data_IF_404951515815
#
_entry.id   IF_404951515815
#
_cell.length_a   1.000
_cell.length_b   1.000
_cell.length_c   1.000
_cell.angle_alpha   90.00
_cell.angle_beta   90.00
_cell.angle_gamma   90.00
#
_symmetry.space_group_name_H-M   'P 1'
#
loop_
_entity.id
_entity.type
_entity.pdbx_description
1 polymer ?
#
# COMPACT_ATOMS: atom_id res chain seq x y z
N UNK A 1 -26.37 41.74 -15.17
CA UNK A 1 -25.98 40.13 -15.58
C UNK A 1 -25.40 39.01 -14.83
N UNK A 2 -24.41 39.76 -13.87
CA UNK A 2 -23.85 39.11 -12.97
C UNK A 2 -24.53 37.59 -11.83
N UNK A 3 -25.70 38.42 -11.88
CA UNK A 3 -26.19 37.57 -10.66
C UNK A 3 -26.96 36.65 -11.48
N UNK A 4 -26.95 36.28 -12.47
CA UNK A 4 -27.95 34.75 -13.18
C UNK A 4 -27.32 33.91 -13.25
N UNK A 5 -25.46 34.16 -13.80
CA UNK A 5 -24.91 33.21 -13.71
C UNK A 5 -24.21 32.48 -12.58
N UNK A 6 -24.38 33.28 -11.38
CA UNK A 6 -23.72 32.58 -9.81
C UNK A 6 -25.54 31.91 -9.44
N UNK A 7 -26.43 31.66 -10.02
CA UNK A 7 -27.24 30.65 -9.57
C UNK A 7 -27.37 29.54 -10.36
N UNK A 8 -26.92 29.82 -12.24
CA UNK A 8 -26.97 28.11 -12.47
C UNK A 8 -25.44 27.53 -12.01
N UNK A 9 -24.35 28.44 -11.80
CA UNK A 9 -23.39 27.60 -10.96
C UNK A 9 -23.34 26.67 -9.79
N UNK A 10 -24.22 27.60 -8.79
CA UNK A 10 -25.38 26.61 -7.93
C UNK A 10 -26.00 25.67 -7.58
N UNK A 11 -26.58 25.73 -8.81
CA UNK A 11 -27.70 24.61 -9.41
C UNK A 11 -27.22 23.53 -10.10
N UNK A 12 -26.12 23.34 -10.89
CA UNK A 12 -25.05 22.53 -11.17
C UNK A 12 -23.97 21.52 -10.49
N UNK A 13 -23.71 22.26 -9.28
CA UNK A 13 -22.72 21.95 -8.52
C UNK A 13 -23.12 21.70 -7.19
N UNK A 14 -24.48 21.86 -7.06
CA UNK A 14 -25.67 21.11 -6.30
C UNK A 14 -25.95 19.84 -6.52
N UNK A 15 -26.54 19.69 -8.38
CA UNK A 15 -26.91 18.29 -9.01
C UNK A 15 -25.95 17.25 -8.58
N UNK A 16 -24.61 18.11 -8.93
CA UNK A 16 -23.66 17.03 -8.74
C UNK A 16 -23.35 16.61 -7.49
N UNK A 17 -23.14 17.35 -6.27
CA UNK A 17 -22.88 17.42 -5.23
C UNK A 17 -24.67 15.98 -4.38
N UNK A 18 -25.58 16.26 -5.20
CA UNK A 18 -26.94 15.09 -4.21
C UNK A 18 -26.12 14.11 -5.58
N UNK A 19 -25.98 13.81 -6.54
CA UNK A 19 -25.63 12.70 -6.75
C UNK A 19 -24.11 11.75 -6.28
N UNK A 20 -23.32 12.68 -5.72
CA UNK A 20 -22.51 11.91 -5.08
C UNK A 20 -22.75 11.59 -3.73
N UNK A 21 -23.57 12.36 -3.17
CA UNK A 21 -24.10 11.95 -1.78
C UNK A 21 -25.47 10.31 -2.07
N UNK A 22 -25.81 10.76 -2.97
CA UNK A 22 -26.67 9.37 -3.36
C UNK A 22 -25.86 8.12 -3.20
N UNK A 23 -25.05 8.32 -4.23
CA UNK A 23 -23.77 7.40 -4.01
C UNK A 23 -22.99 7.18 -3.00
N UNK A 24 -22.61 8.00 -2.36
CA UNK A 24 -22.10 7.48 -0.45
C UNK A 24 -23.07 6.50 0.07
N UNK A 25 -24.23 7.54 0.21
CA UNK A 25 -25.25 6.58 0.80
C UNK A 25 -25.47 5.15 0.54
N UNK A 26 -25.50 5.31 -1.05
CA UNK A 26 -26.27 3.53 -1.43
C UNK A 26 -24.71 2.64 -0.83
N UNK A 27 -23.68 3.33 -1.69
CA UNK A 27 -22.15 2.20 -0.86
C UNK A 27 -22.00 1.91 0.36
N UNK A 28 -22.10 2.91 1.40
CA UNK A 28 -22.34 2.89 2.92
C UNK A 28 -23.35 1.54 3.04
N UNK A 29 -24.95 1.90 2.70
CA UNK A 29 -25.81 0.99 2.86
C UNK A 29 -25.26 -0.84 2.36
N UNK A 30 -24.66 -0.90 1.39
CA UNK A 30 -23.69 -1.79 0.93
C UNK A 30 -22.86 -2.59 1.92
N UNK A 31 -22.14 -1.74 1.85
CA UNK A 31 -21.04 -2.10 3.23
C UNK A 31 -21.58 -2.51 4.81
N UNK A 32 -22.53 -1.90 5.22
CA UNK A 32 -23.78 -2.16 6.35
C UNK A 32 -23.77 -3.53 6.18
N UNK A 33 -24.61 -4.38 4.94
CA UNK A 33 -24.86 -5.59 4.74
C UNK A 33 -23.66 -6.58 4.54
N UNK A 34 -23.00 -6.17 3.80
CA UNK A 34 -21.78 -6.90 3.44
C UNK A 34 -20.15 -7.37 4.67
N UNK A 35 -20.19 -6.14 5.54
CA UNK A 35 -18.71 -6.12 6.44
C UNK A 35 -19.32 -7.10 7.18
N UNK A 36 -20.56 -7.04 8.05
CA UNK A 36 -20.61 -8.18 8.87
C UNK A 36 -20.13 -10.27 8.61
N UNK A 37 -20.27 -10.33 7.51
CA UNK A 37 -19.98 -11.44 6.94
C UNK A 37 -18.71 -11.88 6.68
N UNK A 38 -17.83 -10.53 6.23
CA UNK A 38 -16.99 -10.22 6.07
C UNK A 38 -15.60 -10.72 8.03
N UNK A 39 -16.09 -9.86 8.66
CA UNK A 39 -15.33 -9.71 10.33
C UNK A 39 -14.78 -11.21 10.44
N UNK A 40 -15.27 -12.01 10.56
CA UNK A 40 -15.07 -13.59 10.90
C UNK A 40 -14.06 -13.85 10.13
N UNK A 41 -14.14 -13.78 8.71
CA UNK A 41 -13.16 -14.33 7.88
C UNK A 41 -12.07 -13.80 7.32
N UNK A 42 -11.33 -12.27 8.42
CA UNK A 42 -10.04 -11.63 8.34
C UNK A 42 -9.05 -12.49 9.06
N UNK A 43 -8.54 -12.17 9.11
CA UNK A 43 -7.10 -12.72 9.44
C UNK A 43 -6.30 -11.67 10.07
N UNK A 44 -6.02 -11.11 11.27
CA UNK A 44 -6.79 -12.25 12.51
C UNK A 44 -8.40 -11.71 12.25
N UNK A 45 -9.18 -12.55 12.85
CA UNK A 45 -10.60 -12.33 13.13
C UNK A 45 -11.37 -11.15 13.29
N UNK A 46 -11.79 -10.26 13.64
CA UNK A 46 -12.58 -9.44 13.84
C UNK A 46 -13.81 -9.50 14.44
N UNK A 47 -14.10 -8.77 15.90
CA UNK A 47 -15.39 -9.19 16.88
C UNK A 47 -16.44 -7.83 16.48
N UNK A 48 -17.54 -9.39 16.17
CA UNK A 48 -18.80 -8.32 15.65
C UNK A 48 -19.00 -6.92 16.83
N UNK A 49 -19.19 -5.94 16.45
CA UNK A 49 -19.81 -4.91 17.40
C UNK A 49 -18.27 -3.93 17.16
N UNK A 50 -16.99 -4.22 16.86
CA UNK A 50 -15.93 -3.23 16.87
C UNK A 50 -16.22 -2.42 15.66
N UNK A 51 -15.95 -1.01 15.94
CA UNK A 51 -16.18 -0.04 14.97
C UNK A 51 -14.65 0.31 13.84
N UNK A 52 -15.37 -0.73 12.75
CA UNK A 52 -14.14 -0.95 11.42
C UNK A 52 -14.07 0.39 10.65
N UNK A 53 -13.06 0.82 10.15
CA UNK A 53 -13.31 1.98 9.71
C UNK A 53 -13.13 1.89 7.95
N UNK A 54 -13.22 2.49 7.15
CA UNK A 54 -13.15 1.91 5.75
C UNK A 54 -11.73 1.65 5.16
N UNK A 55 -10.60 2.63 5.69
CA UNK A 55 -8.74 2.45 5.89
C UNK A 55 -8.72 1.15 6.26
N UNK A 56 -9.08 0.71 7.81
CA UNK A 56 -8.81 -0.80 7.90
C UNK A 56 -9.45 -1.66 7.27
N UNK A 57 -10.31 -1.58 6.29
CA UNK A 57 -11.56 -2.69 5.57
C UNK A 57 -10.28 -3.00 4.14
N UNK A 58 -10.27 -1.54 3.49
CA UNK A 58 -9.15 -1.90 2.41
C UNK A 58 -7.99 -2.19 2.69
N UNK A 59 -6.84 -2.39 3.68
CA UNK A 59 -5.90 -2.91 4.48
C UNK A 59 -5.84 -4.31 4.39
N UNK A 60 -7.12 -4.40 5.29
CA UNK A 60 -7.62 -6.09 5.47
C UNK A 60 -7.97 -6.69 4.10
N UNK A 61 -8.58 -6.32 2.78
CA UNK A 61 -8.80 -6.84 1.90
C UNK A 61 -7.86 -6.62 0.28
N UNK A 62 -6.71 -5.39 0.77
CA UNK A 62 -6.15 -5.31 -0.76
C UNK A 62 -5.34 -6.66 -1.37
N UNK A 63 -4.46 -7.46 -0.42
CA UNK A 63 -3.88 -8.26 -1.10
C UNK A 63 -4.69 -9.62 -0.94
N UNK A 64 -4.79 -10.04 -1.79
CA UNK A 64 -6.14 -11.91 -1.76
C UNK A 64 -4.92 -12.71 -1.82
N UNK A 65 -4.81 -13.52 -1.75
CA UNK A 65 -3.49 -14.60 -1.55
C UNK A 65 -4.02 -15.59 -2.11
N UNK A 66 -3.65 -16.17 -3.53
CA UNK A 66 -4.08 -17.35 -4.12
C UNK A 66 -4.12 -18.54 -3.65
N UNK A 67 -3.12 -18.91 -2.78
CA UNK A 67 -3.39 -20.06 -2.02
C UNK A 67 -4.43 -20.01 -0.67
N UNK A 68 -4.76 -18.87 -0.04
CA UNK A 68 -5.95 -18.53 1.12
C UNK A 68 -7.03 -18.06 0.84
N UNK A 69 -7.34 -17.48 -0.37
CA UNK A 69 -8.52 -17.22 -1.31
C UNK A 69 -9.21 -17.44 -2.29
N UNK A 70 -8.96 -19.38 -1.79
CA UNK A 70 -9.78 -19.86 -3.39
C UNK A 70 -11.24 -19.54 -3.22
N UNK A 71 -11.91 -19.80 -4.18
CA UNK A 71 -13.20 -19.76 -4.68
C UNK A 71 -13.72 -21.17 -4.56
N UNK A 72 -14.58 -21.62 -3.65
CA UNK A 72 -15.60 -22.71 -3.35
C UNK A 72 -15.74 -23.24 -4.34
N UNK A 73 -16.09 -24.19 -4.86
CA UNK A 73 -16.31 -25.26 -6.28
C UNK A 73 -17.51 -24.45 -6.32
N UNK A 74 -18.71 -24.04 -5.94
CA UNK A 74 -19.77 -23.87 -6.55
C UNK A 74 -19.87 -22.44 -6.32
N UNK A 75 -18.97 -21.47 -6.31
CA UNK A 75 -19.04 -20.37 -6.27
C UNK A 75 -19.83 -19.45 -7.35
N UNK A 76 -20.92 -19.02 -7.13
CA UNK A 76 -21.97 -18.68 -7.64
C UNK A 76 -21.61 -17.48 -8.51
N UNK A 77 -20.87 -16.82 -8.55
CA UNK A 77 -19.75 -15.09 -9.23
C UNK A 77 -19.02 -15.58 -10.32
N UNK A 78 -18.28 -17.29 -9.99
CA UNK A 78 -17.71 -17.69 -10.69
C UNK A 78 -18.26 -18.82 -12.04
N UNK A 79 -19.05 -19.04 -11.62
CA UNK A 79 -20.38 -19.53 -12.49
C UNK A 79 -21.54 -18.54 -13.15
N UNK A 80 -20.83 -17.67 -12.88
CA UNK A 80 -21.68 -16.30 -13.47
C UNK A 80 -23.32 -16.25 -13.34
N UNK A 81 -23.53 -16.98 -11.91
CA UNK A 81 -25.05 -17.02 -11.64
C UNK A 81 -25.50 -15.87 -10.90
N UNK A 82 -24.45 -15.18 -10.17
CA UNK A 82 -24.37 -13.85 -8.86
C UNK A 82 -23.83 -12.86 -9.88
N UNK A 83 -23.95 -11.42 -9.88
CA UNK A 83 -23.02 -10.60 -10.46
C UNK A 83 -22.65 -10.16 -8.97
N UNK A 84 -21.33 -9.34 -9.09
CA UNK A 84 -20.40 -9.05 -7.86
C UNK A 84 -21.10 -7.76 -7.32
N UNK A 85 -21.85 -6.86 -8.43
CA UNK A 85 -22.70 -5.83 -7.54
C UNK A 85 -24.40 -6.25 -6.74
N UNK A 86 -24.59 -7.79 -6.43
CA UNK A 86 -25.91 -7.97 -6.32
C UNK A 86 -25.54 -8.71 -4.70
N UNK A 87 -24.38 -9.16 -4.19
CA UNK A 87 -23.97 -9.86 -3.02
C UNK A 87 -24.63 -9.42 -2.19
N UNK A 88 -24.98 -8.30 -2.09
CA UNK A 88 -25.63 -7.75 -0.39
C UNK A 88 -26.97 -8.15 -0.44
N UNK A 89 -27.42 -8.39 -1.25
CA UNK A 89 -28.90 -8.80 -1.14
C UNK A 89 -29.18 -9.95 -1.36
N UNK A 90 -27.90 -10.86 -1.68
CA UNK A 90 -28.44 -12.24 -1.86
C UNK A 90 -28.27 -13.01 -0.90
N UNK A 91 -29.18 -13.63 -0.02
CA UNK A 91 -29.22 -13.94 1.26
C UNK A 91 -28.52 -15.27 1.72
N UNK A 92 -28.62 -15.99 0.54
CA UNK A 92 -27.83 -17.27 0.67
C UNK A 92 -26.67 -17.36 0.44
N UNK A 93 -25.43 -16.61 0.09
CA UNK A 93 -24.61 -16.00 -0.46
C UNK A 93 -24.43 -15.78 1.02
N UNK A 94 -24.51 -14.57 1.71
CA UNK A 94 -24.46 -14.45 3.08
C UNK A 94 -24.42 -15.00 4.36
N UNK A 95 -25.07 -15.98 3.84
CA UNK A 95 -24.82 -17.44 4.86
C UNK A 95 -23.77 -18.40 4.43
N UNK A 96 -23.51 -18.49 3.34
CA UNK A 96 -21.68 -18.81 3.05
C UNK A 96 -21.26 -18.27 1.75
N UNK A 97 -20.40 -17.58 2.39
CA UNK A 97 -19.87 -16.19 1.61
C UNK A 97 -18.44 -16.93 1.09
N UNK A 98 -18.28 -16.60 -0.72
CA UNK A 98 -17.33 -17.14 -0.91
C UNK A 98 -15.85 -15.85 -0.92
N UNK A 99 -15.05 -15.98 0.00
CA UNK A 99 -14.15 -14.74 0.92
C UNK A 99 -13.75 -14.35 -0.13
N UNK A 100 -13.09 -14.89 -1.41
CA UNK A 100 -12.77 -14.17 -2.48
C UNK A 100 -13.33 -12.81 -2.98
N UNK A 101 -14.65 -13.27 -3.31
CA UNK A 101 -15.59 -12.28 -3.86
C UNK A 101 -15.71 -11.00 -2.75
N UNK A 102 -16.43 -11.95 -1.76
CA UNK A 102 -16.70 -11.05 -0.47
C UNK A 102 -15.61 -9.85 -0.60
N UNK A 103 -14.57 -10.68 -0.35
CA UNK A 103 -12.91 -9.68 0.08
C UNK A 103 -13.21 -8.62 -1.19
N UNK A 104 -12.78 -8.90 -2.15
CA UNK A 104 -13.06 -7.89 -3.43
C UNK A 104 -14.44 -6.92 -3.85
N UNK A 105 -15.89 -7.31 -3.82
CA UNK A 105 -16.43 -6.47 -3.34
C UNK A 105 -16.67 -5.29 -2.23
N UNK A 106 -16.44 -6.26 -1.09
CA UNK A 106 -15.70 -4.98 0.39
C UNK A 106 -14.69 -4.15 0.14
N UNK A 107 -13.67 -4.26 -0.38
CA UNK A 107 -12.40 -3.71 -1.08
C UNK A 107 -13.08 -2.54 -2.07
N UNK A 108 -13.28 -2.74 -2.91
CA UNK A 108 -14.17 -2.06 -4.07
C UNK A 108 -15.17 -0.87 -3.26
N UNK A 109 -15.96 -1.31 -2.58
CA UNK A 109 -16.40 -0.34 -2.22
C UNK A 109 -16.13 0.61 -0.92
N UNK A 110 -15.37 -0.18 -0.05
CA UNK A 110 -14.61 0.32 1.03
C UNK A 110 -13.60 1.34 0.26
N UNK A 111 -12.77 1.04 -0.73
CA UNK A 111 -12.04 1.96 -1.41
C UNK A 111 -13.09 3.78 -1.93
N UNK A 112 -14.07 3.27 -2.56
CA UNK A 112 -14.61 3.81 -2.85
C UNK A 112 -15.64 5.04 -2.06
N UNK A 113 -15.69 4.36 -0.79
CA UNK A 113 -16.14 5.15 0.35
C UNK A 113 -14.96 5.84 0.33
N UNK A 114 -14.17 5.40 0.83
CA UNK A 114 -12.96 6.39 1.04
C UNK A 114 -12.38 7.35 0.01
N UNK A 115 -12.66 7.42 -1.13
CA UNK A 115 -12.06 8.80 -1.94
C UNK A 115 -13.09 9.24 -2.26
N UNK A 116 -14.26 9.11 -1.87
CA UNK A 116 -15.50 10.44 -1.93
C UNK A 116 -15.35 11.23 -0.55
N UNK A 117 -15.42 9.86 0.29
CA UNK A 117 -15.13 11.04 1.68
C UNK A 117 -13.56 11.68 2.26
N UNK A 118 -12.87 11.68 1.05
CA UNK A 118 -11.90 12.19 0.85
C UNK A 118 -11.62 13.45 0.05
N UNK A 119 -12.26 13.27 -0.99
CA UNK A 119 -12.56 14.29 -1.96
C UNK A 119 -13.39 15.24 -1.03
N UNK A 120 -14.66 15.03 -0.19
CA UNK A 120 -15.49 16.16 0.63
C UNK A 120 -14.94 16.53 1.44
N UNK A 121 -13.54 16.19 2.11
CA UNK A 121 -13.00 16.74 3.12
C UNK A 121 -11.83 17.94 2.64
N UNK A 122 -11.38 17.55 1.20
CA UNK A 122 -10.09 18.09 0.29
C UNK A 122 -11.31 19.24 -0.10
N UNK A 123 -12.27 18.83 -0.76
CA UNK A 123 -12.79 20.53 -1.64
C UNK A 123 -13.92 21.53 -0.79
N UNK A 124 -13.80 21.15 0.64
CA UNK A 124 -14.39 21.86 1.79
C UNK A 124 -13.60 23.27 2.21
N UNK A 125 -12.53 23.63 1.19
CA UNK A 125 -11.63 25.42 1.55
C UNK A 125 -12.16 26.35 1.13
N UNK A 126 -11.93 27.34 1.66
CA UNK A 126 -11.67 28.58 0.83
C UNK A 126 -10.75 29.36 -0.04
N UNK A 127 -9.47 27.80 -0.58
CA UNK A 127 -8.47 27.90 -1.48
C UNK A 127 -7.24 28.24 -0.37
N UNK A 128 -7.50 28.94 1.03
CA UNK A 128 -6.55 29.78 1.80
C UNK A 128 -5.26 28.44 1.56
N UNK A 129 -4.09 28.73 1.46
CA UNK A 129 -2.42 27.79 1.79
C UNK A 129 -2.12 28.67 3.53
N UNK A 130 -2.23 27.66 4.58
CA UNK A 130 -1.17 27.54 5.71
C UNK A 130 -0.01 28.19 5.58
N UNK A 131 0.73 29.06 5.85
CA UNK A 131 2.00 29.47 5.78
C UNK A 131 2.80 27.95 6.11
N UNK A 132 2.63 27.55 7.05
CA UNK A 132 3.43 26.04 7.36
C UNK A 132 3.67 24.87 6.16
N UNK A 133 1.82 24.90 5.70
CA UNK A 133 1.82 24.38 4.12
C UNK A 133 2.97 24.13 2.95
N UNK A 134 3.14 26.05 2.90
CA UNK A 134 3.77 26.50 1.75
C UNK A 134 4.94 26.69 2.07
N UNK A 135 5.62 26.52 3.40
CA UNK A 135 7.15 26.44 3.83
C UNK A 135 7.13 24.99 3.37
N UNK A 136 6.60 23.63 3.99
CA UNK A 136 6.41 21.91 3.15
C UNK A 136 6.88 21.98 2.00
N UNK A 137 5.51 22.18 0.98
CA UNK A 137 5.68 22.46 -0.21
C UNK A 137 7.17 23.03 -0.96
N UNK A 138 7.58 24.19 -0.38
CA UNK A 138 8.85 24.86 -0.57
C UNK A 138 9.91 23.83 -0.42
N UNK A 139 10.05 23.21 0.85
CA UNK A 139 10.93 22.71 0.97
C UNK A 139 11.21 20.86 -0.07
N UNK A 140 9.89 20.49 -0.06
CA UNK A 140 9.66 19.47 -1.22
C UNK A 140 9.65 19.24 -2.66
N UNK A 141 9.35 20.59 -2.86
CA UNK A 141 9.01 20.73 -4.61
C UNK A 141 9.66 22.45 -4.96
N UNK A 142 10.73 23.07 -4.11
CA UNK A 142 11.09 24.42 -4.45
C UNK A 142 9.66 25.64 -4.34
N UNK A 143 8.77 25.39 -4.61
CA UNK A 143 7.39 26.23 -4.32
C UNK A 143 6.28 25.52 -4.48
N UNK A 144 5.00 25.87 -3.34
CA UNK A 144 3.49 25.57 -3.75
C UNK A 144 2.90 26.23 -5.05
N UNK A 145 3.54 26.54 -5.80
CA UNK A 145 3.33 26.83 -7.17
C UNK A 145 3.59 25.51 -8.34
N UNK A 146 4.94 25.04 -8.09
CA UNK A 146 5.38 24.18 -8.27
C UNK A 146 4.95 22.86 -7.86
N UNK A 147 4.27 22.40 -7.01
CA UNK A 147 3.56 21.54 -6.19
C UNK A 147 2.04 21.63 -7.13
N UNK A 148 0.91 22.76 -7.44
CA UNK A 148 -0.10 22.77 -7.83
C UNK A 148 0.36 22.77 -9.14
N UNK A 149 1.36 23.17 -10.23
CA UNK A 149 1.58 22.72 -11.33
C UNK A 149 1.84 21.33 -11.49
N UNK A 150 2.52 20.60 -10.40
CA UNK A 150 2.91 18.91 -11.03
C UNK A 150 1.45 18.43 -10.57
N UNK A 151 0.74 18.60 -9.33
CA UNK A 151 -0.31 17.70 -9.34
C UNK A 151 -1.70 18.25 -10.20
N UNK A 152 -1.51 19.46 -11.08
CA UNK A 152 -2.60 19.46 -12.09
C UNK A 152 -1.73 18.53 -13.51
N UNK A 153 -0.72 18.31 -13.51
CA UNK A 153 -0.23 18.58 -14.32
C UNK A 153 -0.36 16.54 -14.76
N UNK A 154 -0.09 15.84 -13.57
CA UNK A 154 -0.63 14.72 -12.78
C UNK A 154 -2.10 13.72 -13.37
N UNK A 155 -2.87 15.06 -13.10
CA UNK A 155 -3.97 14.62 -13.13
C UNK A 155 -4.82 14.92 -14.61
N UNK A 156 -4.79 15.89 -15.56
CA UNK A 156 -4.78 16.13 -16.62
C UNK A 156 -4.13 14.59 -17.73
N UNK A 157 -2.93 14.24 -17.57
CA UNK A 157 -2.04 13.48 -18.01
C UNK A 157 -2.27 11.86 -17.55
N UNK A 158 -2.99 11.29 -17.68
CA UNK A 158 -3.83 10.33 -16.84
C UNK A 158 -4.11 8.87 -18.16
N UNK A 159 -3.41 7.85 -18.09
CA UNK A 159 -4.03 6.69 -19.21
C UNK A 159 -5.44 6.17 -18.90
N UNK A 160 -5.93 6.48 -17.26
CA UNK A 160 -7.26 6.02 -16.72
C UNK A 160 -8.15 6.77 -16.03
N UNK A 161 -9.09 6.86 -16.31
CA UNK A 161 -10.13 7.72 -15.41
C UNK A 161 -10.17 7.24 -13.94
N UNK A 162 -10.24 8.25 -13.10
CA UNK A 162 -9.68 7.65 -11.30
C UNK A 162 -9.46 8.84 -10.48
N UNK A 163 -8.95 8.35 -9.80
CA UNK A 163 -8.26 9.49 -8.18
C UNK A 163 -6.74 9.80 -8.95
N UNK A 164 -6.01 11.24 -8.48
CA UNK A 164 -5.01 11.57 -8.59
C UNK A 164 -4.49 12.13 -7.23
N UNK A 165 -3.56 11.39 -6.56
CA UNK A 165 -3.67 11.75 -5.23
C UNK A 165 -1.99 12.13 -4.94
N UNK A 166 -2.33 13.33 -3.98
CA UNK A 166 -1.03 13.68 -3.19
C UNK A 166 -1.01 13.08 -1.80
N UNK A 167 0.60 12.13 -1.49
CA UNK A 167 0.42 11.38 -0.89
C UNK A 167 2.09 11.50 0.11
N UNK A 168 2.32 11.38 1.30
CA UNK A 168 3.47 11.03 2.07
C UNK A 168 3.88 9.85 1.79
N UNK A 169 5.14 9.79 1.66
CA UNK A 169 5.86 8.55 1.39
C UNK A 169 6.73 8.70 2.58
N UNK A 170 6.96 7.30 3.33
CA UNK A 170 8.24 7.38 4.51
C UNK A 170 9.29 7.22 4.04
N UNK A 171 9.56 6.30 3.25
CA UNK A 171 10.43 5.43 2.62
C UNK A 171 11.43 6.43 1.69
N UNK A 172 10.75 7.73 1.39
CA UNK A 172 11.79 8.56 0.61
C UNK A 172 12.62 9.29 1.84
N UNK A 173 13.77 9.98 1.13
CA UNK A 173 14.49 11.16 1.77
C UNK A 173 13.51 12.17 2.67
N UNK A 174 13.84 12.88 3.57
CA UNK A 174 13.12 13.69 4.00
C UNK A 174 12.68 14.82 3.02
N UNK A 175 13.52 15.65 2.35
CA UNK A 175 13.24 16.52 1.79
C UNK A 175 12.30 16.13 -0.01
N UNK A 176 11.90 14.65 0.06
CA UNK A 176 11.18 14.02 -1.12
C UNK A 176 10.14 13.57 -0.57
N UNK A 177 9.49 13.26 0.71
CA UNK A 177 8.19 12.77 1.36
C UNK A 177 7.09 12.85 0.39
N UNK A 178 6.67 13.88 0.27
CA UNK A 178 5.69 14.65 -1.06
C UNK A 178 5.72 13.70 -1.91
N UNK A 179 4.66 13.46 -2.73
CA UNK A 179 4.89 13.10 -3.63
C UNK A 179 3.59 12.80 -4.61
N UNK A 180 3.03 12.81 -5.57
CA UNK A 180 2.16 12.78 -6.81
C UNK A 180 1.75 11.89 -7.22
N UNK A 181 0.59 10.78 -7.16
CA UNK A 181 0.43 9.77 -7.93
C UNK A 181 -1.01 9.50 -8.40
N UNK A 182 -1.27 8.85 -9.97
CA UNK A 182 -2.17 8.39 -10.26
C UNK A 182 -2.65 7.14 -10.03
N UNK A 183 -3.71 6.66 -9.04
CA UNK A 183 -3.98 5.39 -8.98
C UNK A 183 -5.46 5.04 -10.82
N UNK A 184 -6.00 4.11 -10.83
CA UNK A 184 -6.75 3.83 -12.04
C UNK A 184 -7.85 3.71 -11.09
N UNK A 185 -9.02 3.77 -11.75
CA UNK A 185 -10.50 3.57 -11.10
C UNK A 185 -10.45 4.03 -10.40
N UNK A 186 -10.62 2.68 -8.98
CA UNK A 186 -10.85 3.33 -7.46
C UNK A 186 -9.97 2.58 -6.13
N UNK A 187 -8.63 2.62 -6.73
CA UNK A 187 -7.25 1.74 -6.09
C UNK A 187 -6.82 3.19 -5.15
N UNK A 188 -5.98 2.67 -4.27
CA UNK A 188 -6.23 4.15 -3.42
C UNK A 188 -4.97 3.97 -2.81
N UNK A 189 -3.86 4.89 -2.18
CA UNK A 189 -2.80 4.85 -1.75
C UNK A 189 -2.08 3.86 -0.95
N UNK A 190 -3.34 3.65 0.31
CA UNK A 190 -3.40 2.78 1.44
C UNK A 190 -2.41 1.17 1.21
N UNK A 191 -3.03 0.92 -0.19
CA UNK A 191 -2.79 -0.93 -1.01
C UNK A 191 -1.13 -1.25 -0.85
N UNK A 192 -0.23 0.62 -1.26
CA UNK A 192 0.88 0.25 -1.31
C UNK A 192 1.69 1.12 -0.06
N UNK A 193 0.91 0.76 1.29
CA UNK A 193 1.39 1.98 2.44
C UNK A 193 1.38 3.67 2.79
N UNK A 194 1.28 4.14 1.78
CA UNK A 194 1.16 5.21 1.54
C UNK A 194 0.28 5.71 1.94
N UNK A 195 0.02 6.92 2.81
CA UNK A 195 -0.32 7.91 3.41
C UNK A 195 -0.68 8.59 2.79
N UNK A 196 -2.47 8.83 2.44
CA UNK A 196 -3.13 9.92 1.26
C UNK A 196 -3.64 11.27 2.18
N UNK A 197 -3.10 12.61 1.59
CA UNK A 197 -2.92 13.37 2.14
C UNK A 197 -3.99 14.38 1.05
N UNK A 198 -4.46 14.34 -0.33
CA UNK A 198 -5.52 14.75 -0.86
C UNK A 198 -5.73 14.03 -1.60
N UNK A 199 -6.78 14.29 -2.71
CA UNK A 199 -6.89 13.55 -4.01
C UNK A 199 -7.77 14.67 -4.82
N UNK A 200 -8.01 14.42 -6.30
CA UNK A 200 -8.39 15.27 -7.58
C UNK A 200 -9.38 14.11 -8.05
N UNK A 201 -10.27 13.96 -8.29
CA UNK A 201 -11.69 13.49 -8.87
C UNK A 201 -11.23 13.60 -10.05
N UNK A 202 -10.76 12.72 -10.87
CA UNK A 202 -11.08 12.75 -12.53
C UNK A 202 -11.14 11.47 -13.04
N UNK A 203 -12.91 11.02 -12.61
CA UNK A 203 -13.56 9.75 -12.73
C UNK A 203 -14.52 10.20 -14.10
N UNK A 204 -15.08 9.24 -14.98
CA UNK A 204 -15.50 9.92 -16.23
C UNK A 204 -16.76 10.50 -15.66
N UNK A 205 -17.41 10.39 -14.49
CA UNK A 205 -18.82 10.94 -14.17
C UNK A 205 -18.42 12.52 -13.72
N UNK A 206 -17.42 12.40 -13.26
CA UNK A 206 -16.84 14.14 -12.89
C UNK A 206 -16.79 14.93 -13.85
N UNK A 207 -15.86 13.98 -14.95
CA UNK A 207 -15.61 14.93 -16.58
C UNK A 207 -17.02 14.87 -17.53
N UNK A 208 -18.10 14.25 -17.53
CA UNK A 208 -19.07 14.46 -17.89
C UNK A 208 -20.05 15.36 -16.97
N UNK A 209 -20.51 15.48 -15.94
CA UNK A 209 -20.85 16.42 -15.74
C UNK A 209 -20.04 18.26 -15.46
N UNK A 210 -18.75 17.85 -15.72
CA UNK A 210 -18.34 19.37 -16.63
C UNK A 210 -18.02 19.25 -18.05
N UNK A 211 -18.14 18.39 -18.68
CA UNK A 211 -18.73 18.70 -19.97
C UNK A 211 -20.29 19.00 -20.39
N UNK A 212 -21.22 18.58 -19.37
CA UNK A 212 -22.53 19.10 -19.25
C UNK A 212 -22.62 20.60 -18.46
N UNK A 213 -21.89 20.74 -17.96
CA UNK A 213 -22.09 22.29 -17.34
C UNK A 213 -21.38 23.18 -18.34
N UNK A 214 -20.65 22.38 -19.02
CA UNK A 214 -20.07 23.70 -20.48
C UNK A 214 -20.62 23.59 -21.36
N UNK A 215 -22.00 22.85 -21.52
CA UNK A 215 -22.28 22.64 -22.71
C UNK A 215 -23.55 23.72 -22.73
N UNK A 216 -24.00 23.79 -21.52
CA UNK A 216 -25.04 24.47 -20.66
C UNK A 216 -25.13 25.89 -20.69
N UNK A 217 -23.55 26.41 -20.46
CA UNK A 217 -22.99 27.29 -20.45
C UNK A 217 -23.06 27.57 -22.12
N UNK A 218 -22.92 27.17 -23.22
CA UNK A 218 -22.87 27.76 -24.37
C UNK A 218 -24.34 28.06 -25.28
N UNK A 219 -25.37 27.67 -24.87
CA UNK A 219 -26.56 28.31 -24.61
C UNK A 219 -26.91 29.10 -24.97
N UNK A 220 -26.23 30.07 -25.42
CA UNK A 220 -27.26 31.74 -25.60
C UNK A 220 -27.87 31.20 -26.29
N UNK A 221 -29.03 32.51 -26.27
CA UNK A 221 -30.54 32.22 -27.56
C UNK A 221 -29.61 32.43 -28.74
N UNK A 222 -29.42 31.39 -29.60
CA UNK A 222 -28.65 31.82 -31.29
C UNK A 222 -30.69 31.91 -31.50
N UNK A 223 -30.76 32.60 -32.03
CA UNK A 223 -32.25 33.31 -32.63
C UNK A 223 -32.24 31.83 -33.73
N UNK A 224 -33.60 31.50 -34.23
CA UNK A 224 -33.69 29.68 -34.72
C UNK A 224 -33.30 30.56 -35.94
N UNK A 225 -32.55 29.53 -36.98
CA UNK A 225 -31.81 29.68 -38.10
C UNK A 225 -32.82 30.06 -39.24
N UNK A 226 -32.97 30.90 -39.82
CA UNK A 226 -33.77 31.72 -40.73
C UNK A 226 -34.53 30.50 -41.70
N UNK A 227 -34.22 29.51 -41.57
CA UNK A 227 -34.63 28.37 -42.71
C UNK A 227 -35.52 27.01 -41.92
N UNK A 228 -35.62 27.28 -40.65
CA UNK A 228 -35.89 26.58 -39.20
C UNK A 228 -37.74 26.77 -39.40
N UNK A 229 -38.22 25.29 -39.34
CA UNK A 229 -40.09 25.90 -39.11
C UNK A 229 -40.17 26.84 -37.81
N UNK A 230 -39.37 27.15 -36.46
CA UNK A 230 -39.63 27.64 -35.08
C UNK A 230 -39.33 29.36 -35.78
N UNK A 231 -38.81 29.38 -36.79
CA UNK A 231 -38.15 30.82 -37.10
C UNK A 231 -39.58 31.90 -37.63
N UNK A 232 -40.44 30.35 -38.69
CA UNK A 232 -42.08 30.72 -38.82
C UNK A 232 -42.97 30.73 -38.13
N UNK A 233 -43.33 30.65 -36.96
CA UNK A 233 -44.25 30.06 -36.20
C UNK A 233 -43.59 30.81 -34.54
N UNK A 234 -43.34 31.88 -33.89
CA UNK A 234 -43.19 31.72 -32.62
C UNK A 234 -43.89 31.70 -31.67
N UNK A 235 -45.53 31.09 -32.02
CA UNK A 235 -46.47 30.53 -31.03
C UNK A 235 -46.65 29.39 -30.75
N UNK A 236 -45.87 28.54 -31.50
CA UNK A 236 -45.76 27.11 -31.26
C UNK A 236 -44.17 26.54 -30.63
N UNK A 237 -43.35 27.59 -30.08
CA UNK A 237 -42.32 27.58 -29.67
C UNK A 237 -42.68 27.49 -28.10
N UNK A 238 -43.33 28.16 -27.41
CA UNK A 238 -44.05 27.79 -25.69
C UNK A 238 -44.98 26.39 -25.52
N UNK A 239 -44.63 25.52 -26.49
CA UNK A 239 -45.13 24.15 -26.11
C UNK A 239 -44.08 23.52 -25.12
N UNK A 240 -43.76 23.44 -24.51
CA UNK A 240 -42.55 22.41 -23.16
C UNK A 240 -43.18 20.88 -23.84
N UNK A 241 -43.41 19.73 -24.59
CA UNK A 241 -43.42 18.72 -24.75
C UNK A 241 -41.93 18.29 -23.96
N UNK A 242 -41.73 17.91 -23.31
CA UNK A 242 -40.47 16.99 -22.64
C UNK A 242 -40.90 15.53 -23.17
N UNK A 243 -40.06 14.99 -24.55
CA UNK A 243 -40.33 13.58 -24.52
C UNK A 243 -38.76 13.12 -25.05
N UNK A 244 -38.47 12.05 -23.52
CA UNK A 244 -37.10 11.13 -24.27
C UNK A 244 -37.53 10.41 -25.40
N UNK A 245 -36.66 10.76 -26.52
CA UNK A 245 -36.70 9.51 -27.40
C UNK A 245 -35.44 9.58 -28.47
N UNK A 246 -34.72 8.80 -28.27
CA UNK A 246 -33.97 7.96 -29.18
C UNK A 246 -33.14 8.76 -29.92
N UNK A 247 -31.70 9.42 -29.69
CA UNK A 247 -30.81 10.40 -30.37
C UNK A 247 -30.22 9.42 -31.22
N UNK A 248 -30.84 8.50 -31.91
CA UNK A 248 -29.71 8.16 -33.38
C UNK A 248 -29.82 9.26 -34.45
N UNK A 249 -28.98 10.14 -34.60
CA UNK A 249 -28.70 10.75 -35.57
C UNK A 249 -27.46 11.20 -36.18
N UNK A 250 -27.50 10.64 -37.48
CA UNK A 250 -25.72 10.83 -38.10
C UNK A 250 -25.20 12.25 -37.99
N UNK A 251 -24.18 12.66 -37.43
CA UNK A 251 -23.16 13.62 -37.48
C UNK A 251 -22.74 13.98 -39.04
N UNK A 252 -23.35 14.69 -39.77
CA UNK A 252 -22.95 15.10 -40.94
C UNK A 252 -22.97 16.96 -40.77
N UNK A 253 -21.76 17.33 -40.66
CA UNK A 253 -21.12 18.57 -40.45
C UNK A 253 -21.58 19.52 -40.28
N UNK A 254 -20.76 20.45 -39.16
CA UNK A 254 -21.61 21.90 -38.88
C UNK A 254 -21.63 21.99 -37.10
N UNK A 255 -20.91 22.12 -36.31
CA UNK A 255 -21.05 22.18 -34.93
C UNK A 255 -20.04 22.89 -35.11
N UNK A 256 -19.62 24.67 -35.36
CA UNK A 256 -18.71 25.16 -34.77
C UNK A 256 -19.37 25.92 -33.73
N UNK A 257 -18.45 25.18 -32.64
CA UNK A 257 -18.68 25.65 -31.10
C UNK A 257 -18.77 24.70 -29.89
N UNK A 258 -18.55 23.37 -29.94
CA UNK A 258 -17.99 22.44 -29.21
C UNK A 258 -16.41 21.78 -29.41
N UNK A 259 -15.43 23.43 -29.79
CA UNK A 259 -14.37 22.93 -29.64
C UNK A 259 -13.57 23.09 -28.51
N UNK A 260 -13.96 22.58 -27.77
CA UNK A 260 -13.77 22.43 -26.29
C UNK A 260 -13.02 20.78 -26.05
N UNK A 261 -11.81 20.84 -26.45
CA UNK A 261 -10.54 19.86 -26.54
C UNK A 261 -10.99 19.33 -24.57
N UNK A 262 -11.04 18.03 -24.90
CA UNK A 262 -11.07 16.95 -23.65
C UNK A 262 -10.09 17.10 -22.83
N UNK A 263 -9.14 17.48 -23.19
CA UNK A 263 -7.70 17.62 -22.68
C UNK A 263 -7.88 19.25 -22.02
N UNK A 264 -8.27 20.17 -22.76
CA UNK A 264 -8.77 21.31 -21.59
C UNK A 264 -9.69 20.85 -20.86
N UNK A 265 -11.12 20.60 -20.88
CA UNK A 265 -11.72 20.55 -19.98
C UNK A 265 -11.12 19.66 -18.49
N UNK A 266 -10.40 18.27 -18.91
CA UNK A 266 -9.61 17.64 -17.90
C UNK A 266 -8.53 18.68 -17.07
N UNK A 267 -7.55 19.55 -17.82
CA UNK A 267 -7.25 20.61 -17.34
C UNK A 267 -7.71 21.68 -16.43
N UNK A 268 -8.91 21.80 -16.82
CA UNK A 268 -9.95 23.07 -15.95
C UNK A 268 -9.90 22.39 -14.49
N UNK A 269 -10.72 20.68 -15.15
CA UNK A 269 -11.19 20.04 -13.46
C UNK A 269 -10.14 20.07 -12.83
N UNK A 270 -9.12 19.50 -13.43
CA UNK A 270 -7.68 19.60 -12.04
C UNK A 270 -7.35 21.38 -11.63
N UNK A 271 -7.38 21.83 -12.49
CA UNK A 271 -7.69 23.34 -11.77
C UNK A 271 -8.28 24.05 -10.70
N UNK A 272 -9.13 23.64 -11.01
CA UNK A 272 -10.11 24.18 -10.06
C UNK A 272 -10.64 23.35 -9.02
N UNK A 273 -10.20 22.35 -9.28
CA UNK A 273 -9.67 21.36 -7.85
C UNK A 273 -8.73 21.35 -6.61
N UNK A 274 -7.73 21.84 -7.33
CA UNK A 274 -6.41 22.39 -6.67
C UNK A 274 -6.97 23.74 -6.35
N UNK A 275 -7.72 24.61 -6.62
CA UNK A 275 -8.32 26.02 -6.26
C UNK A 275 -9.38 26.11 -4.85
N UNK A 276 -9.98 24.96 -5.33
CA UNK A 276 -11.41 24.23 -4.40
C UNK A 276 -10.33 23.94 -3.11
N UNK A 277 -9.05 23.72 -3.04
CA UNK A 277 -8.49 22.55 -2.14
C UNK A 277 -8.18 22.83 -0.40
N UNK A 278 -8.74 22.54 0.68
CA UNK A 278 -8.34 22.54 1.72
C UNK A 278 -6.90 22.14 2.45
N UNK A 279 -6.79 23.37 1.98
CA UNK A 279 -4.81 22.70 2.69
C UNK A 279 -4.49 22.85 3.89
N UNK A 280 -5.81 23.10 5.19
CA UNK A 280 -5.45 23.46 6.70
C UNK A 280 -5.56 21.41 6.89
N UNK A 281 -7.12 20.92 5.89
CA UNK A 281 -7.32 19.26 6.45
C UNK A 281 -5.88 18.50 5.48
N UNK A 282 -5.27 18.76 4.50
CA UNK A 282 -3.84 18.77 4.01
C UNK A 282 -2.69 18.72 4.88
N UNK A 283 -2.41 19.78 5.74
CA UNK A 283 -1.94 20.28 6.53
C UNK A 283 -1.92 19.10 7.87
N UNK A 284 -3.21 18.52 8.29
CA UNK A 284 -3.85 18.00 9.68
C UNK A 284 -3.42 16.78 9.27
N UNK A 285 -2.95 15.88 7.72
CA UNK A 285 -2.78 14.56 7.35
C UNK A 285 -1.64 14.44 7.19
N UNK A 286 -0.62 15.92 7.07
CA UNK A 286 1.08 15.93 7.10
C UNK A 286 1.33 15.31 8.33
N UNK A 287 0.65 15.99 9.25
CA UNK A 287 1.14 15.97 10.45
C UNK A 287 0.56 14.55 11.54
N UNK A 288 -0.44 14.62 10.82
CA UNK A 288 -0.72 12.66 11.30
C UNK A 288 0.44 12.05 10.76
N UNK A 289 0.66 11.58 9.67
CA UNK A 289 1.73 11.26 8.92
C UNK A 289 2.99 10.96 9.41
N UNK A 290 3.49 12.05 10.03
CA UNK A 290 4.73 12.66 10.64
C UNK A 290 4.94 11.93 12.37
N UNK A 291 3.62 12.29 12.92
CA UNK A 291 3.57 11.49 14.36
C UNK A 291 3.22 10.15 14.12
N UNK A 292 2.61 9.44 13.51
CA UNK A 292 2.51 8.34 13.55
C UNK A 292 3.79 7.58 12.93
N UNK A 293 4.86 8.07 11.46
CA UNK A 293 5.63 6.94 11.66
C UNK A 293 6.57 7.67 12.46
N UNK A 294 6.71 8.27 13.56
CA UNK A 294 7.64 8.34 14.23
C UNK A 294 7.32 8.33 15.60
N UNK A 295 6.33 7.50 15.94
CA UNK A 295 5.49 6.35 17.23
C UNK A 295 6.26 5.37 17.52
N UNK A 296 6.89 5.28 18.49
CA UNK A 296 7.49 4.58 19.40
C UNK A 296 6.30 3.32 19.22
N UNK A 297 5.00 2.77 19.35
CA UNK A 297 3.86 2.05 19.18
C UNK A 297 3.96 1.63 17.84
N UNK A 298 4.40 2.33 16.64
CA UNK A 298 4.81 1.57 15.27
C UNK A 298 5.88 0.66 15.29
N UNK A 299 7.28 1.20 16.12
CA UNK A 299 9.07 0.79 15.90
C UNK A 299 7.88 -0.58 16.66
N UNK A 300 7.52 -0.37 17.99
CA UNK A 300 7.10 -2.17 18.82
C UNK A 300 6.56 -2.53 18.07
N UNK A 301 5.73 -2.42 17.20
CA UNK A 301 4.96 -3.45 16.14
C UNK A 301 5.20 -3.93 15.41
N UNK A 302 6.60 -2.85 14.51
CA UNK A 302 7.42 -3.69 13.46
C UNK A 302 8.75 -4.50 14.38
N UNK A 303 9.02 -3.77 15.31
CA UNK A 303 9.77 -4.98 16.01
C UNK A 303 8.90 -6.58 16.39
N UNK A 304 7.81 -6.67 17.13
CA UNK A 304 7.35 -7.66 17.22
C UNK A 304 6.68 -8.43 15.96
N UNK A 305 6.35 -8.02 14.96
CA UNK A 305 5.82 -8.58 13.83
C UNK A 305 7.28 -9.43 13.33
N UNK A 306 8.47 -8.41 12.89
CA UNK A 306 9.79 -9.11 12.35
C UNK A 306 10.31 -10.36 13.58
N UNK A 307 10.34 -10.33 14.00
CA UNK A 307 10.39 -11.06 15.38
C UNK A 307 9.88 -12.40 15.25
N UNK A 308 8.04 -12.24 15.11
CA UNK A 308 6.90 -13.36 14.60
C UNK A 308 7.50 -14.23 13.22
N UNK A 309 7.84 -13.19 12.71
CA UNK A 309 8.18 -13.80 10.94
C UNK A 309 9.47 -14.42 10.59
N UNK A 310 11.09 -14.27 12.20
CA UNK A 310 12.13 -14.86 12.26
C UNK A 310 11.77 -16.03 13.14
N UNK A 311 11.00 -16.29 14.00
CA UNK A 311 10.88 -17.28 14.34
C UNK A 311 9.87 -18.50 14.09
N UNK A 312 8.78 -18.10 13.03
CA UNK A 312 8.07 -18.31 11.95
C UNK A 312 9.15 -18.96 10.99
N UNK A 313 9.92 -18.90 10.20
CA UNK A 313 10.99 -18.98 9.53
C UNK A 313 12.16 -19.72 9.75
N UNK A 314 12.45 -19.83 11.22
CA UNK A 314 13.18 -20.93 12.14
C UNK A 314 12.62 -21.65 12.34
N UNK A 315 10.94 -21.78 12.86
CA UNK A 315 10.35 -23.23 12.42
C UNK A 315 10.31 -24.17 11.91
N UNK A 316 9.84 -23.34 10.43
CA UNK A 316 9.96 -23.70 8.79
C UNK A 316 11.36 -24.48 8.53
N UNK A 317 12.14 -23.48 9.13
CA UNK A 317 13.48 -24.83 8.44
C UNK A 317 13.70 -26.10 9.51
N UNK A 318 13.69 -26.05 10.69
CA UNK A 318 13.52 -27.12 11.29
C UNK A 318 12.66 -28.12 11.25
N UNK A 319 11.25 -27.59 10.46
CA UNK A 319 10.52 -28.95 9.82
C UNK A 319 10.75 -29.26 8.60
N UNK A 320 11.75 -28.89 7.67
CA UNK A 320 12.72 -29.29 6.54
C UNK A 320 13.36 -30.30 6.70
N UNK A 321 14.59 -29.75 7.88
CA UNK A 321 15.38 -30.72 8.61
C UNK A 321 14.57 -32.17 8.78
N UNK A 322 13.48 -32.19 10.14
CA UNK A 322 13.09 -33.56 10.24
C UNK A 322 12.36 -34.45 9.11
N UNK A 323 11.56 -33.63 8.54
CA UNK A 323 11.30 -34.13 7.01
C UNK A 323 12.26 -34.87 6.42
N UNK A 324 13.25 -34.33 6.14
CA UNK A 324 14.17 -34.92 5.49
C UNK A 324 15.30 -35.80 5.78
N UNK A 325 14.54 -36.64 6.88
CA UNK A 325 14.80 -37.45 7.81
C UNK A 325 16.67 -37.33 8.76
N UNK A 326 16.72 -35.91 8.66
CA UNK A 326 18.27 -35.87 9.41
C UNK A 326 17.83 -36.38 10.93
N UNK A 327 18.56 -37.17 11.46
CA UNK A 327 18.55 -37.53 12.63
C UNK A 327 19.88 -36.81 13.79
N UNK A 328 18.63 -35.64 14.23
CA UNK A 328 19.35 -35.11 15.24
C UNK A 328 19.41 -35.60 16.46
N UNK A 329 20.19 -35.81 16.95
CA UNK A 329 20.84 -37.48 17.99
C UNK A 329 20.24 -36.19 19.52
N UNK A 330 19.66 -36.78 20.30
CA UNK A 330 19.42 -36.24 21.47
C UNK A 330 20.01 -35.31 22.41
N UNK A 331 21.30 -35.47 22.32
CA UNK A 331 22.31 -34.55 23.09
C UNK A 331 22.99 -32.85 21.86
N UNK A 332 22.02 -32.95 21.12
CA UNK A 332 22.40 -31.99 20.19
C UNK A 332 21.21 -30.62 20.34
N UNK A 333 21.22 -30.25 21.38
CA UNK A 333 20.49 -29.00 21.74
C UNK A 333 20.54 -27.85 20.73
N UNK A 334 20.13 -27.48 19.94
CA UNK A 334 19.75 -26.21 19.42
C UNK A 334 18.88 -25.23 19.77
N UNK A 335 20.31 -24.41 20.36
CA UNK A 335 19.26 -22.99 20.68
C UNK A 335 19.00 -22.15 19.85
N UNK A 336 17.90 -21.83 19.81
CA UNK A 336 17.47 -20.49 19.14
C UNK A 336 17.90 -19.11 19.76
N UNK A 337 19.24 -19.05 19.29
CA UNK A 337 19.47 -17.31 20.05
C UNK A 337 18.48 -16.72 18.98
N UNK A 338 17.40 -15.71 19.38
CA UNK A 338 16.60 -14.46 18.93
C UNK A 338 17.67 -13.21 19.35
N UNK A 339 18.23 -13.10 18.06
CA UNK A 339 19.02 -11.39 18.26
C UNK A 339 18.39 -10.08 18.45
N UNK A 340 17.88 -10.01 19.45
CA UNK A 340 17.16 -8.78 20.01
C UNK A 340 16.58 -8.58 21.13
N UNK A 341 16.84 -7.62 22.32
CA UNK A 341 16.23 -6.65 23.10
C UNK A 341 16.46 -6.83 24.52
N UNK A 342 17.51 -6.32 25.09
CA UNK A 342 17.63 -6.10 26.59
C UNK A 342 16.17 -5.75 27.13
N UNK A 343 15.56 -6.93 27.98
CA UNK A 343 14.26 -6.22 29.20
C UNK A 343 14.62 -6.91 30.14
N UNK A 344 15.57 -6.15 31.51
CA UNK A 344 15.70 -6.89 32.39
C UNK A 344 13.68 -6.48 33.34
N UNK A 345 13.00 -7.41 33.23
CA UNK A 345 11.65 -7.31 33.70
C UNK A 345 11.81 -8.91 34.90
N UNK A 346 11.77 -8.26 36.31
CA UNK A 346 11.53 -9.44 37.47
C UNK A 346 10.03 -9.50 37.34
N UNK A 347 9.67 -11.28 36.89
CA UNK A 347 8.14 -10.79 37.74
C UNK A 347 8.62 -12.91 37.77
N UNK A 348 8.14 -13.43 38.97
CA UNK A 348 8.16 -14.63 39.31
C UNK A 348 7.27 -15.54 38.93
N UNK A 349 6.83 -16.77 38.97
CA UNK A 349 5.34 -17.56 38.69
C UNK A 349 4.89 -17.76 37.81
N UNK A 350 4.52 -18.57 36.94
CA UNK A 350 4.59 -20.17 37.54
C UNK A 350 3.92 -21.20 36.85
N UNK A 351 4.55 -22.51 37.08
CA UNK A 351 4.39 -23.79 36.73
C UNK A 351 4.11 -23.94 35.11
N UNK A 352 4.54 -24.55 34.13
CA UNK A 352 4.34 -25.92 34.08
C UNK A 352 5.69 -27.19 33.70
N UNK A 353 6.22 -27.42 34.39
CA UNK A 353 7.05 -29.09 34.21
C UNK A 353 6.65 -30.11 34.42
N UNK A 354 6.38 -30.89 33.15
CA UNK A 354 6.30 -32.17 32.75
C UNK A 354 7.19 -33.17 33.34
N UNK A 355 7.45 -33.75 34.37
CA UNK A 355 8.61 -34.64 35.02
C UNK A 355 9.58 -35.64 34.59
N UNK A 356 10.88 -35.33 34.43
CA UNK A 356 11.16 -36.94 34.66
C UNK A 356 12.34 -36.40 35.55
N UNK A 357 12.78 -37.08 37.08
CA UNK A 357 13.89 -37.61 37.28
C UNK A 357 15.64 -37.24 36.52
N UNK A 358 16.70 -37.26 37.61
CA UNK A 358 16.80 -37.37 38.82
C UNK A 358 18.50 -37.30 39.55
N UNK A 359 18.62 -36.78 40.49
CA UNK A 359 19.75 -36.67 40.98
C UNK A 359 20.61 -35.26 41.05
N UNK A 360 20.77 -34.89 42.18
CA UNK A 360 21.72 -34.89 43.48
C UNK A 360 23.24 -34.65 43.02
N UNK A 361 23.97 -33.69 43.25
CA UNK A 361 24.38 -32.64 44.30
C UNK A 361 25.50 -31.79 43.75
N UNK A 362 26.38 -30.86 44.56
CA UNK A 362 26.01 -30.11 45.68
C UNK A 362 26.04 -28.56 45.86
N UNK A 363 26.19 -27.95 47.41
CA UNK A 363 25.91 -27.18 47.97
C UNK A 363 27.52 -26.29 47.54
N UNK A 364 27.27 -24.83 47.27
CA UNK A 364 28.50 -23.87 48.40
C UNK A 364 28.31 -22.46 47.48
N UNK A 365 27.84 -21.32 48.38
CA UNK A 365 28.04 -20.16 48.69
C UNK A 365 28.88 -19.23 47.76
N UNK A 366 28.56 -18.11 47.28
CA UNK A 366 28.28 -16.59 47.81
C UNK A 366 29.60 -15.57 47.67
N UNK A 367 29.73 -14.75 47.67
CA UNK A 367 30.17 -13.70 46.29
C UNK A 367 31.62 -12.78 47.21
N UNK A 368 31.70 -11.88 46.16
CA UNK A 368 32.49 -10.43 46.59
C UNK A 368 32.14 -9.47 45.36
N UNK A 369 31.71 -8.23 45.88
CA UNK A 369 31.44 -7.15 44.99
C UNK A 369 32.72 -6.63 45.15
N UNK A 370 32.77 -6.29 43.64
CA UNK A 370 34.07 -4.88 43.46
C UNK A 370 33.56 -3.74 42.38
N UNK A 371 34.04 -2.55 42.48
CA UNK A 371 33.30 -1.00 42.40
C UNK A 371 33.34 -1.20 40.51
N UNK A 372 32.63 -0.13 40.42
CA UNK A 372 32.57 0.38 38.81
C UNK A 372 33.99 0.98 38.56
N UNK A 373 34.11 1.21 37.01
CA UNK A 373 34.55 2.23 36.11
C UNK A 373 34.26 1.95 35.15
N UNK A 374 33.81 3.51 34.79
CA UNK A 374 33.63 4.08 33.21
C UNK A 374 34.96 3.30 32.22
N UNK A 375 34.16 2.80 31.06
CA UNK A 375 35.08 2.65 29.90
C UNK A 375 33.90 2.21 28.74
N UNK A 376 34.06 2.73 27.83
CA UNK A 376 33.44 2.99 26.48
C UNK A 376 34.35 2.65 25.83
N UNK A 377 33.63 0.93 25.65
CA UNK A 377 33.87 0.45 23.97
C UNK A 377 32.78 -0.95 23.81
N UNK A 378 32.23 -0.49 23.03
CA UNK A 378 31.34 -1.87 22.49
C UNK A 378 31.11 -1.91 20.99
N UNK A 379 32.53 -1.46 20.18
CA UNK A 379 32.31 -1.45 18.92
C UNK A 379 32.92 -3.04 18.43
N UNK A 380 32.37 -3.72 17.85
CA UNK A 380 32.51 -4.87 17.05
C UNK A 380 31.60 -4.84 15.44
N UNK A 381 32.12 -5.01 14.26
CA UNK A 381 33.75 -5.56 14.31
C UNK A 381 34.93 -4.69 14.45
N UNK A 382 35.56 -4.68 14.70
CA UNK A 382 36.97 -4.17 14.31
C UNK A 382 37.47 -4.20 12.60
N UNK A 383 37.87 -3.02 12.22
CA UNK A 383 38.15 -2.96 11.07
C UNK A 383 39.19 -2.39 10.35
N UNK A 384 39.99 -3.07 9.48
CA UNK A 384 41.30 -2.77 8.89
C UNK A 384 41.33 -3.21 7.59
N UNK A 385 41.98 -2.07 6.84
CA UNK A 385 42.51 -2.12 5.32
C UNK A 385 43.88 -2.48 5.13
N UNK A 386 43.81 -3.91 4.15
CA UNK A 386 45.24 -4.25 3.82
C UNK A 386 45.44 -3.56 2.79
N UNK A 387 47.01 -3.79 2.73
CA UNK A 387 47.80 -2.88 1.57
C UNK A 387 47.04 -2.97 0.04
N UNK A 388 46.41 -4.47 -0.15
CA UNK A 388 45.95 -4.66 -1.66
C UNK A 388 44.86 -3.95 -1.86
N UNK A 389 44.26 -3.27 -0.27
CA UNK A 389 43.12 -2.67 -0.53
C UNK A 389 41.89 -3.34 0.05
N UNK A 390 41.63 -4.27 0.29
CA UNK A 390 41.13 -5.16 1.03
C UNK A 390 40.67 -4.70 2.48
N UNK A 391 39.40 -4.94 2.44
CA UNK A 391 39.20 -4.38 4.06
C UNK A 391 38.87 -5.64 4.60
N UNK A 392 39.35 -5.90 5.97
CA UNK A 392 39.38 -6.66 6.79
C UNK A 392 38.24 -6.34 8.07
N UNK A 393 37.53 -7.23 8.78
CA UNK A 393 36.41 -7.18 9.71
C UNK A 393 36.53 -8.43 10.47
N UNK A 394 37.05 -8.16 11.33
CA UNK A 394 37.48 -9.13 13.10
C UNK A 394 36.35 -9.20 13.52
N UNK A 395 35.87 -9.87 14.48
CA UNK A 395 34.54 -10.22 15.03
C UNK A 395 34.97 -10.75 16.58
N UNK A 396 34.56 -10.63 17.54
CA UNK A 396 34.82 -11.25 18.36
C UNK A 396 34.83 -12.49 18.96
N UNK A 397 34.16 -13.28 18.00
CA UNK A 397 34.12 -14.94 17.84
C UNK A 397 34.71 -15.22 17.39
N UNK A 398 36.07 -14.39 17.20
CA UNK A 398 36.94 -14.79 16.09
C UNK A 398 36.83 -15.40 14.22
N UNK A 399 35.54 -14.41 14.00
CA UNK A 399 35.00 -14.81 12.58
C UNK A 399 36.02 -13.64 12.39
N UNK A 400 36.08 -13.63 10.56
CA UNK A 400 36.77 -12.88 9.85
C UNK A 400 35.96 -12.50 8.31
N UNK A 401 35.66 -11.13 7.93
CA UNK A 401 34.69 -11.14 6.79
C UNK A 401 35.87 -10.10 6.45
N UNK A 402 36.09 -10.45 4.90
CA UNK A 402 37.30 -9.96 3.90
C UNK A 402 36.19 -9.44 2.51
N UNK A 403 36.24 -7.88 2.26
CA UNK A 403 36.01 -7.56 1.25
C UNK A 403 36.98 -6.76 0.40
N UNK A 404 36.81 -7.65 -0.52
CA UNK A 404 38.07 -7.24 -1.64
C UNK A 404 37.41 -5.77 -2.40
N UNK A 405 38.56 -5.73 -3.38
CA UNK A 405 38.21 -4.12 -4.03
C UNK A 405 37.62 -5.30 -5.72
N UNK A 406 37.19 -5.91 -6.04
CA UNK A 406 36.89 -6.63 -6.94
C UNK A 406 35.24 -7.13 -6.63
N UNK A 407 34.71 -6.55 -5.59
CA UNK A 407 33.44 -7.08 -5.16
C UNK A 407 33.27 -8.23 -4.54
N UNK A 408 34.22 -8.79 -4.25
CA UNK A 408 34.38 -10.66 -3.74
C UNK A 408 34.39 -10.43 -2.31
N UNK A 409 33.08 -11.19 -1.46
CA UNK A 409 33.31 -10.86 -0.18
C UNK A 409 33.42 -12.41 0.40
N UNK A 410 34.46 -12.73 1.35
CA UNK A 410 34.99 -13.95 1.65
C UNK A 410 34.77 -13.49 3.01
N UNK A 411 33.42 -14.37 3.87
CA UNK A 411 32.83 -14.92 5.28
C UNK A 411 34.39 -16.44 6.06
N UNK A 412 34.93 -16.17 7.01
CA UNK A 412 35.53 -17.17 7.12
C UNK A 412 34.99 -17.28 8.94
N UNK A 413 34.34 -18.71 9.14
CA UNK A 413 34.12 -19.11 10.40
C UNK A 413 35.39 -20.06 10.34
N UNK A 414 34.97 -20.37 12.27
CA UNK A 414 35.50 -21.99 12.59
C UNK A 414 35.25 -23.49 11.71
N UNK A 415 34.33 -23.29 11.12
CA UNK A 415 33.68 -24.45 10.32
C UNK A 415 33.37 -24.75 8.93
N UNK A 416 33.42 -23.21 8.30
CA UNK A 416 33.40 -23.14 6.92
C UNK A 416 33.77 -21.64 6.44
N UNK A 417 34.36 -21.46 5.67
CA UNK A 417 34.52 -20.29 4.42
C UNK A 417 33.43 -20.45 3.62
N UNK A 418 33.09 -19.38 3.18
CA UNK A 418 32.05 -18.40 2.57
C UNK A 418 32.58 -17.70 0.84
N UNK A 419 32.65 -17.73 0.06
CA UNK A 419 33.40 -16.49 -0.78
C UNK A 419 32.27 -16.15 -1.44
N UNK A 420 31.42 -15.18 -1.31
CA UNK A 420 30.56 -14.40 -2.27
C UNK A 420 31.17 -13.67 -3.31
N UNK A 421 31.27 -13.87 -4.45
CA UNK A 421 31.90 -13.81 -6.07
C UNK A 421 31.05 -12.63 -6.69
N UNK A 422 31.87 -11.50 -7.30
CA UNK A 422 31.04 -10.62 -8.30
C UNK A 422 29.64 -10.67 -8.88
N UNK A 423 30.20 -12.05 -9.43
CA UNK A 423 29.10 -12.67 -10.29
C UNK A 423 27.79 -12.62 -9.78
N UNK A 424 27.30 -12.98 -8.43
CA UNK A 424 26.83 -13.34 -7.43
C UNK A 424 26.60 -14.72 -7.27
N UNK A 425 27.78 -15.51 -7.75
CA UNK A 425 28.04 -17.12 -7.35
C UNK A 425 28.37 -17.33 -5.97
N UNK A 426 28.22 -18.44 -5.59
CA UNK A 426 28.76 -18.45 -3.82
C UNK A 426 29.46 -20.26 -4.03
N UNK A 427 30.56 -19.65 -3.35
CA UNK A 427 31.52 -21.08 -3.41
C UNK A 427 31.50 -21.08 -1.52
N UNK A 428 30.94 -22.57 -0.92
CA UNK A 428 31.41 -23.15 0.43
C UNK A 428 32.50 -23.38 0.81
N UNK A 429 32.75 -23.77 1.41
CA UNK A 429 34.51 -24.51 1.56
C UNK A 429 34.72 -25.23 2.94
N UNK A 430 34.44 -26.20 3.44
CA UNK A 430 34.02 -26.94 4.36
C UNK A 430 35.79 -27.71 5.12
N UNK A 431 36.18 -27.46 6.36
CA UNK A 431 37.65 -28.11 6.74
C UNK A 431 37.90 -29.70 6.54
N UNK A 432 36.59 -30.52 5.69
CA UNK A 432 37.12 -31.83 5.07
C UNK A 432 37.54 -31.59 3.83
N UNK A 433 37.80 -30.90 3.24
CA UNK A 433 38.82 -30.57 1.56
C UNK A 433 37.17 -30.38 0.77
N UNK A 434 35.53 -31.26 1.44
CA UNK A 434 34.34 -30.64 0.31
C UNK A 434 34.09 -29.40 0.19
N UNK A 435 33.63 -29.14 -1.28
CA UNK A 435 32.82 -27.47 -1.60
C UNK A 435 31.77 -27.79 -2.00
N UNK A 436 31.04 -26.79 -2.31
CA UNK A 436 29.82 -26.65 -2.78
C UNK A 436 29.93 -25.13 -3.85
N UNK A 437 29.89 -25.21 -5.10
CA UNK A 437 29.66 -24.08 -5.58
C UNK A 437 28.35 -23.80 -6.19
N UNK A 438 27.64 -22.72 -5.84
CA UNK A 438 26.47 -22.20 -6.68
C UNK A 438 26.56 -21.01 -7.19
N UNK A 439 26.33 -21.60 -8.62
CA UNK A 439 26.32 -20.92 -9.87
C UNK A 439 25.39 -20.03 -10.17
N UNK A 440 25.37 -18.63 -10.74
CA UNK A 440 24.13 -17.99 -11.06
C UNK A 440 23.72 -18.42 -12.27
N UNK A 441 23.66 -19.70 -12.99
CA UNK A 441 22.84 -20.54 -14.14
C UNK A 441 22.12 -21.66 -13.18
N UNK A 442 21.81 -21.69 -11.87
CA UNK A 442 21.30 -22.75 -11.35
C UNK A 442 22.07 -23.67 -11.29
N UNK A 443 23.27 -24.10 -11.50
CA UNK A 443 23.73 -25.22 -11.51
C UNK A 443 24.71 -25.25 -9.88
N UNK A 444 24.67 -26.03 -8.84
CA UNK A 444 25.14 -26.44 -7.62
C UNK A 444 26.17 -27.56 -8.68
N UNK A 445 27.61 -27.17 -8.16
CA UNK A 445 28.79 -28.25 -8.10
C UNK A 445 29.31 -28.34 -7.10
N UNK A 446 29.12 -29.74 -6.60
CA UNK A 446 29.84 -30.48 -5.03
C UNK A 446 30.92 -30.99 -5.59
N UNK A 447 32.20 -30.71 -4.71
CA UNK A 447 33.23 -31.55 -5.14
C UNK A 447 33.72 -31.90 -3.66
N UNK A 448 33.76 -32.82 -3.70
CA UNK A 448 34.21 -34.05 -2.06
C UNK A 448 35.41 -34.22 -1.80
N UNK A 449 35.50 -34.23 -0.19
CA UNK A 449 37.17 -34.72 -0.49
C UNK A 449 37.69 -35.21 -0.78
N UNK A 450 37.65 -36.49 -1.59
CA UNK A 450 38.23 -37.50 -2.55
C UNK A 450 38.25 -36.83 -4.13
N UNK A 451 37.83 -35.10 -4.65
CA UNK A 451 37.97 -34.68 -5.71
C UNK A 451 37.25 -35.39 -6.67
N UNK A 452 35.60 -35.91 -6.59
CA UNK A 452 35.09 -36.62 -7.01
C UNK A 452 33.97 -35.08 -6.90
N UNK A 453 33.63 -34.86 -8.27
CA UNK A 453 32.62 -33.90 -8.84
C UNK A 453 31.12 -34.28 -8.98
N UNK A 454 30.03 -33.87 -8.49
CA UNK A 454 28.70 -33.87 -8.94
C UNK A 454 28.41 -32.15 -8.87
N UNK A 455 27.14 -32.46 -10.33
CA UNK A 455 26.61 -31.04 -10.66
C UNK A 455 24.94 -31.31 -10.62
N UNK A 456 24.88 -30.85 -10.00
CA UNK A 456 22.87 -30.90 -10.17
C UNK A 456 22.52 -29.25 -10.47
N UNK A 457 21.02 -29.52 -11.02
CA UNK A 457 20.72 -28.51 -11.72
C UNK A 457 19.36 -27.92 -10.64
N UNK A 458 18.97 -27.23 -10.02
CA UNK A 458 17.92 -26.55 -9.26
C UNK A 458 16.92 -25.99 -10.62
N UNK A 459 15.43 -26.42 -10.70
CA UNK A 459 14.56 -26.09 -11.70
C UNK A 459 13.77 -25.38 -11.09
#
# INVERSE_FOLDING_TARGET
>A
MLRKTSALLCAVSAAAAAAAAARAACVASELQKLVPALLPLLDPPVANGETVSAAHLIAATGHTSRRNDVHLPDCPVLARALPLTALADHGAFLKRPCRSCLKRRVHFLSSEHFCMNLEENCSRGDGSVPAEWESIAAKQLGSFARLSEEFVLYAKSRREPGWTWLVYDKERLESQRLVVVNFPANRVPLELGLWPLAVINMTESRLMAAIEAKATRTVAESPPAPWSRAARNPLAAATLTTTVAGTTVAATDAIGGLDGDLCSIRAQVAQEAVLEMNWDFVLRQWKQAERYYTSVERENKIRAHRTKMEREAALAAMSKLRDSGATILTSDTVEITVAGGNTAAKQDSQHQTVSAQATQENTSKEPKEEKAAVAADNQDPHSAQLEDGTWQYTYQNGDVTLLRTDGTKVFKKSDLSTTVFADGSTLYEYPNNTSILDRVDGVRVTTFADGTRKEERYK
#
